data_IF_137244850556
#
_entry.id   IF_137244850556
#
_cell.length_a   1.000
_cell.length_b   1.000
_cell.length_c   1.000
_cell.angle_alpha   90.00
_cell.angle_beta   90.00
_cell.angle_gamma   90.00
#
_symmetry.space_group_name_H-M   'P 1'
#
loop_
_entity.id
_entity.type
_entity.pdbx_description
1 polymer ?
#
# COMPACT_ATOMS: atom_id res chain seq x y z
N UNK A 1 28.40 35.24 -34.06
CA UNK A 1 28.87 35.81 -32.71
C UNK A 1 28.44 34.14 -31.81
N UNK A 2 29.06 34.09 -30.90
CA UNK A 2 29.16 33.30 -29.73
C UNK A 2 28.45 33.87 -28.83
N UNK A 3 27.12 33.81 -28.45
CA UNK A 3 26.88 34.60 -27.03
C UNK A 3 27.47 34.56 -26.10
N UNK A 4 27.80 35.24 -25.09
CA UNK A 4 28.85 35.02 -23.77
C UNK A 4 27.95 34.58 -22.53
N UNK A 5 28.35 33.40 -22.00
CA UNK A 5 27.61 32.52 -21.00
C UNK A 5 27.27 33.78 -20.08
N UNK A 6 27.86 34.45 -19.22
CA UNK A 6 28.04 35.14 -18.30
C UNK A 6 27.00 35.91 -18.39
N UNK A 7 26.51 37.02 -19.78
CA UNK A 7 25.87 37.77 -19.74
C UNK A 7 24.48 37.16 -20.36
N UNK A 8 24.66 36.15 -20.75
CA UNK A 8 23.35 35.18 -21.04
C UNK A 8 22.49 34.93 -19.46
N UNK A 9 23.53 34.44 -18.64
CA UNK A 9 23.28 33.94 -17.08
C UNK A 9 22.60 35.07 -16.07
N UNK A 10 23.29 36.19 -16.35
CA UNK A 10 22.83 37.61 -15.56
C UNK A 10 21.42 37.59 -16.40
N UNK A 11 21.11 37.82 -17.88
CA UNK A 11 19.60 37.97 -18.61
C UNK A 11 18.60 36.82 -17.77
N UNK A 12 19.12 35.77 -17.55
CA UNK A 12 18.25 34.97 -17.12
C UNK A 12 17.93 34.99 -15.53
N UNK A 13 19.08 35.40 -14.92
CA UNK A 13 18.37 35.39 -13.53
C UNK A 13 17.50 36.83 -12.92
N UNK A 14 17.42 37.81 -14.19
CA UNK A 14 16.81 39.03 -14.11
C UNK A 14 15.46 38.68 -14.85
N UNK A 15 15.30 37.83 -15.52
CA UNK A 15 13.85 37.17 -16.22
C UNK A 15 13.18 36.46 -14.79
N UNK A 16 14.12 35.37 -13.93
CA UNK A 16 13.35 34.66 -13.08
C UNK A 16 13.30 35.67 -12.20
N UNK A 17 13.61 36.59 -11.52
CA UNK A 17 13.17 37.52 -10.27
C UNK A 17 11.70 38.00 -10.81
N UNK A 18 11.72 38.49 -12.28
CA UNK A 18 10.63 38.97 -12.47
C UNK A 18 9.21 37.21 -12.78
N UNK A 19 9.75 36.49 -13.06
CA UNK A 19 8.88 35.42 -12.99
C UNK A 19 8.46 34.99 -11.52
N UNK A 20 9.42 35.14 -10.37
CA UNK A 20 9.16 35.41 -9.17
C UNK A 20 7.79 35.86 -8.64
N UNK A 21 7.99 37.53 -9.10
CA UNK A 21 7.49 38.27 -8.34
C UNK A 21 6.18 38.74 -9.24
N UNK A 22 6.06 38.22 -10.49
CA UNK A 22 4.55 38.05 -11.33
C UNK A 22 3.98 36.39 -10.65
N UNK A 23 4.38 35.78 -9.91
CA UNK A 23 3.92 34.34 -9.63
C UNK A 23 3.40 34.85 -8.45
N UNK A 24 4.11 35.69 -7.64
CA UNK A 24 3.42 35.71 -5.92
C UNK A 24 2.40 36.81 -5.93
N UNK A 25 1.84 37.46 -6.78
CA UNK A 25 1.42 38.75 -7.34
C UNK A 25 -0.35 37.47 -7.54
N UNK A 26 0.08 36.63 -8.52
CA UNK A 26 -0.64 35.54 -9.02
C UNK A 26 -1.22 34.97 -7.64
N UNK A 27 -0.66 34.57 -7.02
CA UNK A 27 -1.30 33.94 -5.78
C UNK A 27 -1.42 34.40 -4.80
N UNK A 28 -1.36 36.14 -4.66
CA UNK A 28 -2.54 36.63 -3.75
C UNK A 28 -3.75 36.86 -4.40
N UNK A 29 -4.06 36.84 -5.85
CA UNK A 29 -5.29 36.64 -6.70
C UNK A 29 -5.90 35.61 -6.28
N UNK A 30 -4.79 34.54 -6.50
CA UNK A 30 -5.70 33.14 -6.32
C UNK A 30 -6.01 33.09 -4.88
N UNK A 31 -5.59 33.49 -3.76
CA UNK A 31 -6.21 33.61 -2.29
C UNK A 31 -7.62 34.50 -2.52
N UNK A 32 -7.56 35.08 -2.81
CA UNK A 32 -8.92 35.83 -2.80
C UNK A 32 -10.07 35.10 -3.54
N UNK A 33 -9.87 34.10 -5.09
CA UNK A 33 -10.30 33.41 -5.76
C UNK A 33 -11.24 32.56 -4.70
N UNK A 34 -9.75 32.20 -3.63
CA UNK A 34 -10.12 31.24 -2.84
C UNK A 34 -11.08 31.27 -1.66
N UNK A 35 -10.76 32.60 -1.58
CA UNK A 35 -12.01 33.33 0.00
C UNK A 35 -13.59 33.53 -0.91
N UNK A 36 -13.67 33.77 -2.27
CA UNK A 36 -14.60 33.71 -2.68
C UNK A 36 -15.53 32.44 -2.83
N UNK A 37 -14.62 31.15 -3.28
CA UNK A 37 -15.53 29.88 -3.72
C UNK A 37 -15.83 29.37 -2.52
N UNK A 38 -14.95 29.48 -0.99
CA UNK A 38 -15.25 29.23 0.17
C UNK A 38 -16.53 29.84 0.88
N UNK A 39 -16.57 31.36 0.45
CA UNK A 39 -18.09 32.17 0.76
C UNK A 39 -19.48 31.47 -0.05
N UNK A 40 -19.21 31.21 -1.57
CA UNK A 40 -19.63 30.59 -2.08
C UNK A 40 -20.25 29.07 -2.53
N UNK A 41 -19.53 28.37 -1.25
CA UNK A 41 -19.38 26.74 -1.93
C UNK A 41 -18.86 26.14 -3.58
N UNK A 42 -18.69 27.12 -3.93
CA UNK A 42 -17.88 26.47 -5.16
C UNK A 42 -16.70 26.18 -5.26
N UNK A 43 -16.34 25.04 -6.32
CA UNK A 43 -15.53 23.98 -6.43
C UNK A 43 -14.47 24.74 -6.51
N UNK A 44 -13.12 24.16 -5.87
CA UNK A 44 -12.13 24.55 -6.36
C UNK A 44 -11.33 24.44 -7.56
N UNK A 45 -11.53 23.06 -8.05
CA UNK A 45 -11.05 22.60 -9.06
C UNK A 45 -12.41 22.69 -9.99
N UNK A 46 -11.93 23.19 -11.47
CA UNK A 46 -12.68 23.54 -12.48
C UNK A 46 -12.20 23.45 -13.60
N UNK A 47 -12.37 22.18 -14.05
CA UNK A 47 -11.32 21.51 -15.37
C UNK A 47 -12.10 22.69 -16.57
N UNK A 48 -13.02 22.89 -17.05
CA UNK A 48 -13.41 23.09 -18.40
C UNK A 48 -12.71 24.48 -18.14
N UNK A 49 -12.94 25.27 -17.09
CA UNK A 49 -12.12 26.67 -16.81
C UNK A 49 -10.85 26.74 -17.09
N UNK A 50 -9.85 26.19 -16.58
CA UNK A 50 -8.69 25.63 -16.47
C UNK A 50 -8.33 25.46 -17.88
N UNK A 51 -8.97 24.52 -18.49
CA UNK A 51 -8.56 23.95 -20.06
C UNK A 51 -8.83 24.96 -20.88
N UNK A 52 -9.64 25.89 -20.74
CA UNK A 52 -10.14 27.09 -21.89
C UNK A 52 -9.13 28.44 -21.53
N UNK A 53 -8.12 28.23 -20.40
CA UNK A 53 -7.45 29.47 -19.74
C UNK A 53 -5.99 28.77 -20.79
N UNK A 54 -5.53 27.42 -20.10
CA UNK A 54 -4.14 26.73 -20.81
C UNK A 54 -4.56 27.43 -22.22
N UNK A 55 -5.44 26.87 -23.02
CA UNK A 55 -6.14 27.32 -24.32
C UNK A 55 -5.35 28.79 -24.76
N UNK A 56 -6.23 29.37 -23.73
CA UNK A 56 -5.82 30.61 -24.36
C UNK A 56 -4.34 31.49 -24.15
N UNK A 57 -3.60 30.94 -23.08
CA UNK A 57 -2.63 31.00 -22.71
C UNK A 57 -1.48 30.62 -24.06
N UNK A 58 -1.47 29.50 -24.05
CA UNK A 58 -0.36 28.43 -24.72
C UNK A 58 -0.54 29.46 -26.29
N UNK A 59 -1.60 29.96 -27.07
CA UNK A 59 -1.75 30.96 -28.02
C UNK A 59 -0.83 31.88 -28.06
N UNK A 60 0.14 32.48 -26.54
CA UNK A 60 0.18 33.82 -26.64
C UNK A 60 1.82 33.04 -27.07
N UNK A 61 2.16 32.11 -26.76
CA UNK A 61 4.00 31.76 -27.43
C UNK A 61 4.02 31.46 -28.91
N UNK A 62 4.91 31.90 -29.51
CA UNK A 62 5.45 32.04 -30.87
C UNK A 62 6.06 30.82 -31.91
N UNK A 63 6.25 29.64 -31.01
CA UNK A 63 6.39 28.31 -31.45
C UNK A 63 6.15 27.44 -31.09
N UNK A 64 5.74 26.28 -31.38
CA UNK A 64 5.13 24.91 -31.32
C UNK A 64 5.20 24.25 -29.90
N UNK A 65 7.04 24.43 -29.56
CA UNK A 65 7.95 24.52 -28.54
C UNK A 65 7.28 24.85 -27.36
N UNK A 66 7.20 26.16 -27.48
CA UNK A 66 6.95 27.40 -26.32
C UNK A 66 5.29 26.98 -25.81
N UNK A 67 4.85 26.56 -27.07
CA UNK A 67 2.88 26.69 -26.90
C UNK A 67 3.09 25.44 -25.81
N UNK A 68 3.48 24.21 -25.80
CA UNK A 68 3.23 22.86 -25.45
C UNK A 68 4.40 23.12 -23.58
N UNK A 69 5.82 23.93 -23.67
CA UNK A 69 5.93 24.49 -22.42
C UNK A 69 5.01 25.41 -21.62
N UNK A 70 4.37 26.53 -22.38
CA UNK A 70 3.54 27.45 -21.66
C UNK A 70 2.48 26.64 -20.87
N UNK A 71 1.93 25.39 -21.81
CA UNK A 71 0.61 24.90 -21.22
C UNK A 71 0.81 24.10 -19.90
N UNK A 72 2.14 23.55 -19.95
CA UNK A 72 2.57 23.06 -18.87
C UNK A 72 3.32 23.50 -17.96
N UNK A 73 3.74 24.77 -18.18
CA UNK A 73 3.90 25.60 -16.68
C UNK A 73 2.97 26.41 -16.19
N UNK A 74 1.61 26.47 -17.01
CA UNK A 74 0.63 27.05 -16.27
C UNK A 74 0.06 26.23 -15.84
N UNK A 75 -0.37 24.77 -16.30
CA UNK A 75 -1.19 24.01 -15.69
C UNK A 75 -0.12 23.38 -14.31
N UNK A 76 1.15 23.48 -13.83
CA UNK A 76 2.02 23.45 -12.55
C UNK A 76 1.18 24.60 -11.95
N UNK A 77 1.63 25.80 -12.45
CA UNK A 77 1.16 27.20 -11.66
C UNK A 77 -0.45 27.08 -11.24
N UNK A 78 -1.50 26.20 -11.97
CA UNK A 78 -2.25 26.36 -11.49
C UNK A 78 -2.40 25.66 -10.55
N UNK A 79 -2.44 24.17 -10.75
CA UNK A 79 -1.97 23.12 -9.09
C UNK A 79 -1.46 24.14 -8.38
N UNK A 80 -0.45 24.31 -8.28
CA UNK A 80 0.00 25.00 -6.77
C UNK A 80 -1.36 26.12 -6.57
N UNK A 81 -1.53 26.73 -6.94
CA UNK A 81 -2.60 27.62 -6.75
C UNK A 81 -4.18 26.70 -5.98
N UNK A 82 -4.44 25.61 -6.95
CA UNK A 82 -5.53 24.42 -6.10
C UNK A 82 -4.84 24.58 -5.01
N UNK A 83 -3.72 23.68 -4.82
CA UNK A 83 -3.02 23.16 -3.05
C UNK A 83 -3.16 24.10 -2.06
N UNK A 84 -3.01 25.60 -2.93
CA UNK A 84 -3.17 26.56 -1.63
C UNK A 84 -4.45 26.60 -1.22
N UNK A 85 -5.39 26.78 -2.17
CA UNK A 85 -7.03 26.90 -2.21
C UNK A 85 -7.33 25.62 -1.10
N UNK A 86 -6.69 24.55 -1.16
CA UNK A 86 -7.21 23.41 -0.69
C UNK A 86 -7.15 23.76 0.90
N UNK A 87 -5.43 24.15 0.99
CA UNK A 87 -4.89 24.39 2.40
C UNK A 87 -5.33 25.44 3.52
N UNK A 88 -6.52 26.49 2.52
CA UNK A 88 -7.76 27.48 3.40
C UNK A 88 -8.68 26.90 3.60
N UNK A 89 -9.32 25.71 2.47
CA UNK A 89 -10.14 25.37 3.04
C UNK A 89 -9.95 24.27 4.32
N UNK A 90 -9.21 23.99 4.29
CA UNK A 90 -8.83 22.65 5.27
C UNK A 90 -8.78 23.36 6.60
N UNK A 91 -8.50 24.58 6.81
CA UNK A 91 -8.24 25.31 7.73
C UNK A 91 -9.50 25.89 8.21
N UNK A 92 -10.27 26.01 7.37
CA UNK A 92 -11.78 26.83 7.70
C UNK A 92 -12.75 26.26 7.86
N UNK A 93 -12.91 24.90 7.47
CA UNK A 93 -13.98 23.75 7.62
C UNK A 93 -13.41 22.53 8.52
N UNK A 94 -13.67 22.21 9.54
CA UNK A 94 -13.74 20.94 10.27
C UNK A 94 -14.20 20.03 9.57
N UNK A 95 -14.89 20.36 8.48
CA UNK A 95 -15.38 19.72 7.63
C UNK A 95 -14.60 18.54 6.47
N UNK A 96 -14.28 17.58 7.07
CA UNK A 96 -13.29 17.11 6.49
C UNK A 96 -14.38 15.97 5.38
N UNK A 97 -14.41 15.72 4.34
CA UNK A 97 -14.52 14.48 3.20
C UNK A 97 -13.96 13.55 3.56
N UNK A 98 -13.22 13.53 4.30
CA UNK A 98 -13.05 12.02 5.42
C UNK A 98 -14.00 11.46 6.21
N UNK A 99 -14.54 10.51 6.30
CA UNK A 99 -15.40 9.75 6.75
C UNK A 99 -15.05 9.81 8.19
N UNK A 100 -15.72 9.83 9.59
CA UNK A 100 -15.67 9.74 10.37
C UNK A 100 -14.81 8.72 11.49
N UNK A 101 -13.61 8.78 11.95
CA UNK A 101 -12.87 8.10 12.32
C UNK A 101 -12.71 8.16 13.98
N UNK A 102 -12.07 6.85 14.22
CA UNK A 102 -12.33 6.93 16.17
C UNK A 102 -10.58 6.75 16.26
N UNK A 103 -10.17 7.84 16.72
CA UNK A 103 -8.55 8.02 17.33
C UNK A 103 -8.47 7.71 18.35
N UNK A 104 -7.23 6.44 18.03
CA UNK A 104 -7.06 5.35 19.41
C UNK A 104 -5.70 5.75 19.56
N UNK A 105 -5.18 5.47 20.82
CA UNK A 105 -3.78 5.39 21.59
C UNK A 105 -3.33 4.30 20.73
N UNK A 106 -4.12 3.09 21.27
CA UNK A 106 -3.09 1.92 20.40
C UNK A 106 -4.33 1.39 20.08
N UNK A 107 -4.13 0.17 19.26
CA UNK A 107 -4.87 -1.21 19.21
C UNK A 107 -5.23 -1.85 20.11
N UNK A 108 -6.82 -1.89 20.37
CA UNK A 108 -7.20 -2.97 21.59
C UNK A 108 -6.52 -4.67 21.47
N UNK A 109 -5.68 -4.97 22.48
CA UNK A 109 -5.70 -6.16 22.73
C UNK A 109 -6.51 -7.56 23.57
N UNK A 110 -7.14 -6.44 24.38
CA UNK A 110 -7.54 -7.71 25.62
C UNK A 110 -8.95 -7.59 24.92
N UNK A 111 -9.43 -8.59 25.35
CA UNK A 111 -10.57 -9.27 25.01
C UNK A 111 -11.15 -9.69 23.68
N UNK A 112 -9.90 -9.91 22.53
CA UNK A 112 -10.61 -9.88 20.75
C UNK A 112 -10.26 -11.03 20.64
N UNK A 113 -11.44 -11.18 19.57
CA UNK A 113 -11.16 -12.11 19.07
C UNK A 113 -10.50 -12.14 17.13
N UNK A 114 -9.17 -12.54 16.69
CA UNK A 114 -8.56 -12.62 15.03
C UNK A 114 -8.60 -13.82 14.33
N UNK A 115 -8.89 -13.47 13.90
CA UNK A 115 -9.02 -14.11 12.40
C UNK A 115 -7.61 -13.69 11.51
N UNK A 116 -7.27 -15.40 10.82
CA UNK A 116 -6.23 -15.46 9.97
C UNK A 116 -6.37 -16.97 9.19
N UNK A 117 -5.58 -16.43 7.64
CA UNK A 117 -5.93 -17.54 6.55
C UNK A 117 -5.00 -18.02 6.88
N UNK A 118 -5.34 -19.68 6.51
CA UNK A 118 -4.81 -20.70 6.10
C UNK A 118 -5.10 -21.84 7.88
N UNK A 119 -3.80 -22.27 8.07
CA UNK A 119 -3.77 -23.25 9.58
C UNK A 119 -3.11 -23.18 10.35
N UNK A 120 -2.78 -23.20 11.79
CA UNK A 120 -1.96 -23.39 12.41
C UNK A 120 -0.54 -23.86 12.31
N UNK A 121 0.46 -22.76 12.53
CA UNK A 121 1.77 -22.85 11.97
C UNK A 121 2.07 -21.91 10.79
N UNK A 122 1.12 -21.72 9.84
CA UNK A 122 1.07 -20.83 8.75
C UNK A 122 1.85 -19.60 9.00
N UNK A 123 2.57 -19.37 7.70
CA UNK A 123 3.17 -17.50 8.12
C UNK A 123 2.02 -16.89 8.78
N UNK A 124 0.89 -16.60 7.97
CA UNK A 124 -0.40 -15.97 8.34
C UNK A 124 -0.61 -15.84 10.11
N UNK A 125 -0.55 -16.85 10.64
CA UNK A 125 -0.59 -17.53 12.10
C UNK A 125 0.47 -17.07 12.97
N UNK A 126 2.39 -16.94 12.51
CA UNK A 126 3.49 -16.37 12.98
C UNK A 126 2.88 -14.88 13.33
N UNK A 127 2.22 -13.87 11.65
CA UNK A 127 1.97 -12.58 11.38
C UNK A 127 0.93 -12.05 12.99
N UNK A 128 0.45 -12.80 13.23
CA UNK A 128 -0.67 -12.67 14.38
C UNK A 128 -0.23 -12.79 15.52
N UNK A 129 0.53 -13.80 16.10
CA UNK A 129 0.78 -14.10 17.13
C UNK A 129 1.99 -13.05 17.85
N UNK A 130 3.12 -12.32 16.07
CA UNK A 130 4.40 -11.67 16.48
C UNK A 130 3.23 -10.36 16.91
N UNK A 131 2.41 -10.30 16.39
CA UNK A 131 1.19 -8.38 16.63
C UNK A 131 0.27 -8.63 17.51
N UNK A 132 -0.37 -9.62 18.04
CA UNK A 132 -1.01 -9.94 19.10
C UNK A 132 -0.58 -10.26 20.44
N UNK A 133 0.59 -11.22 20.38
CA UNK A 133 0.91 -12.27 21.48
C UNK A 133 -0.04 -13.95 21.10
N UNK A 134 0.88 -14.28 22.02
CA UNK A 134 0.52 -15.66 21.95
C UNK A 134 -0.60 -16.51 22.49
N UNK A 135 -1.29 -15.52 23.73
CA UNK A 135 -2.61 -16.10 24.32
C UNK A 135 -3.60 -15.23 23.73
N UNK A 136 -3.97 -14.88 22.78
CA UNK A 136 -4.95 -14.06 21.54
C UNK A 136 -5.92 -14.94 21.52
N UNK A 137 -6.97 -15.06 21.66
CA UNK A 137 -8.32 -15.67 21.21
C UNK A 137 -7.90 -15.59 19.50
N UNK A 138 -8.06 -16.99 18.70
CA UNK A 138 -7.80 -16.73 17.59
C UNK A 138 -8.95 -17.89 16.73
N UNK A 139 -8.87 -17.85 15.49
CA UNK A 139 -9.60 -18.71 14.46
C UNK A 139 -8.75 -18.11 13.29
N UNK A 140 -8.97 -19.45 12.72
CA UNK A 140 -8.31 -19.85 11.29
C UNK A 140 -9.17 -20.10 10.25
N UNK A 141 -9.22 -19.69 8.60
CA UNK A 141 -10.11 -19.85 7.89
C UNK A 141 -9.75 -20.34 6.45
N UNK A 142 -10.16 -20.98 5.36
CA UNK A 142 -9.26 -21.24 4.49
C UNK A 142 -9.01 -19.81 3.56
N UNK A 143 -9.51 -18.98 3.04
CA UNK A 143 -9.62 -17.83 2.40
C UNK A 143 -9.50 -15.98 2.86
N UNK A 144 -8.59 -15.90 1.89
CA UNK A 144 -8.91 -14.07 2.62
C UNK A 144 -9.85 -13.76 2.23
N UNK A 145 -11.00 -13.92 1.30
CA UNK A 145 -12.65 -13.69 1.56
C UNK A 145 -13.25 -14.16 3.10
N UNK A 146 -12.99 -15.51 3.38
CA UNK A 146 -13.83 -15.86 4.36
C UNK A 146 -13.05 -15.01 5.61
N UNK A 147 -11.88 -14.40 5.96
CA UNK A 147 -11.17 -13.82 6.82
C UNK A 147 -11.84 -12.32 6.59
N UNK A 148 -12.19 -11.96 5.83
CA UNK A 148 -12.36 -10.47 5.67
C UNK A 148 -13.90 -10.72 6.12
N UNK A 149 -14.91 -11.47 5.58
CA UNK A 149 -16.28 -11.77 5.84
C UNK A 149 -16.37 -11.73 7.31
N UNK A 150 -15.59 -12.46 8.19
CA UNK A 150 -15.68 -12.73 9.91
C UNK A 150 -15.54 -11.93 10.23
N UNK A 151 -14.53 -10.50 9.85
CA UNK A 151 -14.02 -9.42 10.04
C UNK A 151 -15.51 -8.40 9.87
N UNK A 152 -16.30 -8.54 9.07
CA UNK A 152 -16.98 -7.60 8.45
C UNK A 152 -18.65 -8.16 9.17
N UNK A 153 -18.28 -9.32 9.76
CA UNK A 153 -19.71 -10.13 9.99
C UNK A 153 -19.79 -9.74 11.75
N UNK A 154 -18.51 -8.97 12.01
CA UNK A 154 -18.36 -9.71 13.47
C UNK A 154 -18.02 -10.44 14.07
N UNK A 155 -17.56 -11.85 13.66
CA UNK A 155 -17.41 -13.31 13.48
C UNK A 155 -15.64 -13.00 14.01
N UNK A 156 -14.98 -11.96 13.71
CA UNK A 156 -13.86 -11.75 14.22
C UNK A 156 -13.64 -10.03 14.59
N UNK A 157 -12.73 -9.55 15.30
CA UNK A 157 -12.49 -8.18 15.77
C UNK A 157 -11.61 -7.55 14.53
N UNK A 158 -10.51 -8.61 14.49
CA UNK A 158 -9.18 -8.25 13.38
C UNK A 158 -9.05 -9.38 12.21
N UNK A 159 -8.38 -9.40 10.88
CA UNK A 159 -7.97 -10.36 10.39
C UNK A 159 -6.45 -9.77 10.38
N UNK A 160 -5.57 -10.72 9.78
CA UNK A 160 -4.54 -10.76 9.49
C UNK A 160 -4.15 -11.06 8.34
N UNK A 161 -3.92 -10.60 7.24
CA UNK A 161 -3.48 -11.13 5.72
C UNK A 161 -2.64 -10.47 5.21
N UNK A 162 -1.56 -11.59 4.43
CA UNK A 162 -0.60 -10.98 3.48
C UNK A 162 -1.28 -9.78 2.93
N UNK A 163 -0.05 -8.70 2.53
CA UNK A 163 -0.68 -7.94 1.79
C UNK A 163 0.72 -7.61 0.33
N UNK A 164 1.63 -7.71 0.85
CA UNK A 164 3.23 -7.43 -0.14
C UNK A 164 3.83 -8.92 0.52
N UNK A 165 4.77 -9.18 -0.75
CA UNK A 165 5.79 -10.18 -0.41
C UNK A 165 7.62 -9.37 -0.78
N UNK A 166 8.55 -9.24 -0.28
CA UNK A 166 9.38 -9.02 -1.22
C UNK A 166 10.29 -9.63 -2.41
N UNK A 167 9.89 -10.69 -2.77
CA UNK A 167 10.36 -11.52 -3.66
C UNK A 167 9.15 -11.81 -4.87
N UNK A 168 7.72 -12.01 -4.15
CA UNK A 168 6.73 -12.10 -5.60
C UNK A 168 5.97 -10.86 -5.92
N UNK A 169 5.98 -9.69 -4.99
CA UNK A 169 5.42 -8.58 -4.99
C UNK A 169 4.04 -8.61 -4.30
N UNK A 170 3.45 -8.13 -4.70
CA UNK A 170 1.82 -7.53 -4.00
C UNK A 170 0.51 -8.79 -4.20
N UNK A 171 0.40 -8.92 -3.17
CA UNK A 171 -1.35 -9.90 -3.16
C UNK A 171 -1.97 -9.95 -3.73
N UNK A 172 -2.22 -9.73 -4.70
CA UNK A 172 -3.08 -9.51 -5.94
C UNK A 172 -4.84 -9.27 -4.74
N UNK A 173 -4.96 -10.59 -4.65
CA UNK A 173 -6.54 -10.78 -4.16
C UNK A 173 -6.79 -10.22 -2.60
N UNK A 174 -5.24 -9.33 -2.25
CA UNK A 174 -6.13 -9.06 -0.85
C UNK A 174 -6.38 -7.47 -1.04
N UNK A 175 -5.83 -7.04 -2.17
CA UNK A 175 -6.26 -5.55 -2.51
C UNK A 175 -7.44 -5.22 -3.13
N UNK A 176 -7.97 -6.50 -4.02
CA UNK A 176 -9.39 -6.65 -4.27
C UNK A 176 -10.55 -6.62 -3.03
N UNK A 177 -10.20 -7.57 -1.81
CA UNK A 177 -10.76 -7.43 -1.10
C UNK A 177 -10.71 -6.28 0.33
N UNK A 178 -9.67 -5.42 -0.22
CA UNK A 178 -9.66 -4.23 0.74
C UNK A 178 -10.62 -3.24 -0.07
N UNK A 179 -11.32 -3.61 -0.92
CA UNK A 179 -11.75 -2.18 -1.83
C UNK A 179 -13.22 -2.77 -1.86
N UNK A 180 -13.51 -4.25 -1.76
CA UNK A 180 -15.51 -4.76 -1.76
C UNK A 180 -15.83 -4.82 -0.29
N UNK A 181 -14.59 -4.92 0.86
CA UNK A 181 -15.27 -4.82 1.87
C UNK A 181 -14.69 -3.66 2.43
N UNK A 182 -15.73 -3.16 3.53
CA UNK A 182 -15.64 -1.74 4.21
C UNK A 182 -14.82 -2.15 5.28
N UNK A 183 -13.01 -2.73 5.49
CA UNK A 183 -12.43 -2.94 6.47
C UNK A 183 -11.19 -2.20 5.96
N UNK A 184 -10.77 -1.47 7.30
CA UNK A 184 -9.47 -0.48 7.18
C UNK A 184 -8.28 -1.39 8.25
N UNK A 185 -7.38 -0.81 7.29
CA UNK A 185 -6.13 -1.48 8.06
C UNK A 185 -5.40 -0.55 9.26
N UNK A 186 -5.28 -1.02 10.33
CA UNK A 186 -4.66 -0.56 11.83
C UNK A 186 -3.98 -0.82 12.50
N UNK A 187 -3.04 -1.48 11.68
CA UNK A 187 -1.63 -2.07 12.09
C UNK A 187 -1.02 -2.99 10.93
N UNK A 188 0.38 -3.56 10.73
CA UNK A 188 1.15 -3.86 10.12
C UNK A 188 2.19 -4.98 10.88
N UNK A 189 2.88 -5.72 10.30
CA UNK A 189 3.98 -6.74 10.56
C UNK A 189 4.66 -7.53 9.70
N UNK A 190 6.22 -7.35 10.04
CA UNK A 190 7.19 -8.49 9.07
C UNK A 190 7.25 -9.43 9.41
N UNK A 191 7.16 -10.37 8.79
CA UNK A 191 7.32 -12.10 8.98
C UNK A 191 8.72 -12.11 7.75
N UNK A 192 9.88 -12.32 8.45
CA UNK A 192 10.75 -13.08 7.52
C UNK A 192 10.95 -14.35 6.81
N UNK A 193 10.43 -14.73 6.02
CA UNK A 193 9.98 -15.96 5.23
C UNK A 193 11.65 -17.08 5.45
N UNK A 194 11.29 -18.23 6.17
CA UNK A 194 12.28 -18.90 6.53
C UNK A 194 11.65 -20.73 6.20
N UNK A 195 11.95 -21.33 5.45
CA UNK A 195 11.49 -22.34 4.92
C UNK A 195 12.58 -23.38 6.07
N UNK A 196 12.34 -24.27 6.63
CA UNK A 196 12.91 -25.35 7.27
C UNK A 196 12.05 -26.56 6.35
N UNK A 197 13.08 -27.68 6.61
CA UNK A 197 12.68 -29.17 6.03
C UNK A 197 12.31 -30.09 7.94
N UNK A 198 11.23 -29.98 7.84
CA UNK A 198 10.52 -30.85 8.83
C UNK A 198 10.15 -32.26 8.34
N UNK A 199 10.50 -32.95 9.81
CA UNK A 199 10.41 -34.62 9.61
C UNK A 199 9.67 -34.82 10.98
N UNK A 200 9.01 -36.46 10.74
CA UNK A 200 8.70 -36.79 12.46
C UNK A 200 10.21 -36.98 13.03
N UNK A 201 9.80 -37.21 14.43
CA UNK A 201 11.07 -36.90 15.73
C UNK A 201 11.68 -38.21 14.99
N UNK A 202 12.74 -38.42 15.26
CA UNK A 202 13.55 -39.49 14.76
C UNK A 202 13.81 -40.10 13.38
N UNK A 203 13.38 -39.17 12.42
CA UNK A 203 14.20 -39.52 11.13
C UNK A 203 15.52 -38.39 10.92
N UNK A 204 15.70 -39.07 9.81
CA UNK A 204 17.62 -38.61 9.64
C UNK A 204 17.32 -37.86 8.27
N UNK A 205 17.83 -37.07 7.20
CA UNK A 205 18.39 -36.76 6.38
C UNK A 205 18.41 -37.99 5.16
N UNK A 206 18.88 -38.74 5.73
CA UNK A 206 19.37 -40.15 4.92
C UNK A 206 18.05 -41.33 4.87
N UNK A 207 17.16 -40.95 5.28
CA UNK A 207 15.57 -41.67 5.53
C UNK A 207 14.51 -40.82 4.80
N UNK A 208 14.70 -39.75 4.13
CA UNK A 208 13.62 -38.96 3.56
C UNK A 208 13.77 -39.14 1.94
N UNK A 209 12.63 -39.72 1.53
CA UNK A 209 12.51 -40.09 -0.07
C UNK A 209 11.64 -39.25 -0.20
N UNK A 210 10.50 -38.69 0.06
CA UNK A 210 9.85 -37.39 -0.17
C UNK A 210 8.78 -36.38 0.11
N UNK A 211 9.50 -34.81 -0.35
CA UNK A 211 9.36 -34.06 0.35
C UNK A 211 7.84 -33.19 -0.35
N UNK A 212 6.49 -32.62 0.51
CA UNK A 212 5.86 -32.01 0.56
C UNK A 212 6.34 -30.60 0.48
N UNK A 213 5.33 -29.92 0.20
CA UNK A 213 5.23 -28.40 0.07
C UNK A 213 4.07 -27.27 -0.99
N UNK A 214 4.12 -26.30 -1.05
CA UNK A 214 3.60 -25.98 -1.87
C UNK A 214 4.53 -25.43 -3.31
N UNK A 215 3.89 -25.12 -4.23
CA UNK A 215 4.73 -25.55 -5.70
C UNK A 215 5.78 -24.32 -5.21
N UNK A 216 5.37 -22.80 -4.75
CA UNK A 216 6.15 -21.96 -4.69
C UNK A 216 7.47 -22.25 -3.69
N UNK A 217 7.17 -22.65 -2.20
CA UNK A 217 7.76 -23.47 -1.36
C UNK A 217 8.98 -24.03 -1.99
N UNK A 218 8.67 -24.85 -3.04
CA UNK A 218 9.70 -25.82 -3.63
C UNK A 218 10.44 -25.19 -4.50
N UNK A 219 10.13 -24.54 -5.09
CA UNK A 219 10.65 -23.91 -6.07
C UNK A 219 11.79 -22.36 -5.42
N UNK A 220 11.92 -21.82 -4.10
CA UNK A 220 12.13 -21.17 -3.54
C UNK A 220 13.46 -22.07 -2.53
N UNK A 221 13.35 -23.30 -2.45
CA UNK A 221 14.09 -24.58 -2.16
C UNK A 221 14.68 -24.87 -2.81
N UNK A 222 14.93 -25.09 -4.33
CA UNK A 222 15.07 -25.87 -5.49
C UNK A 222 16.75 -25.81 -5.04
N UNK A 223 17.35 -25.15 -4.71
CA UNK A 223 19.00 -25.17 -4.76
C UNK A 223 19.58 -26.19 -3.27
N UNK A 224 18.62 -26.09 -2.34
CA UNK A 224 18.54 -26.94 -1.47
C UNK A 224 18.11 -28.77 -1.77
N UNK A 225 16.98 -28.24 -2.54
CA UNK A 225 16.57 -29.98 -3.22
C UNK A 225 17.47 -30.69 -3.98
N UNK A 226 17.87 -29.67 -4.85
CA UNK A 226 19.02 -30.57 -5.80
C UNK A 226 20.32 -30.66 -5.35
N UNK A 227 20.55 -30.80 -4.48
CA UNK A 227 21.57 -31.75 -3.43
C UNK A 227 20.81 -32.97 -3.04
N UNK A 228 19.90 -33.38 -3.44
CA UNK A 228 18.80 -34.70 -2.76
C UNK A 228 18.52 -35.27 -3.89
N UNK A 229 19.08 -34.94 -5.12
CA UNK A 229 18.04 -35.75 -6.28
C UNK A 229 16.95 -37.00 -6.42
N UNK A 230 17.78 -37.61 -5.54
CA UNK A 230 16.72 -39.16 -4.86
C UNK A 230 15.53 -38.67 -4.74
N UNK A 231 15.39 -37.22 -3.75
CA UNK A 231 14.18 -36.99 -2.90
C UNK A 231 13.06 -36.54 -4.19
N UNK A 232 12.01 -37.48 -3.70
CA UNK A 232 10.70 -36.90 -4.47
C UNK A 232 9.61 -36.08 -4.32
N UNK A 233 10.36 -34.96 -4.79
CA UNK A 233 9.01 -33.19 -4.27
C UNK A 233 7.79 -33.79 -5.10
N UNK A 234 6.97 -33.75 -4.39
CA UNK A 234 5.19 -33.42 -4.51
C UNK A 234 4.97 -32.18 -3.80
N UNK A 235 4.07 -30.96 -4.60
CA UNK A 235 3.58 -30.20 -4.99
C UNK A 235 1.97 -30.46 -3.76
N UNK A 236 1.48 -29.52 -2.93
CA UNK A 236 0.20 -29.76 -2.22
C UNK A 236 -0.04 -28.17 -1.64
N UNK A 237 -1.10 -28.55 -0.97
CA UNK A 237 -2.15 -27.40 -1.22
C UNK A 237 -1.24 -25.97 -0.42
N UNK A 238 -0.84 -26.18 1.06
CA UNK A 238 -0.04 -24.77 1.20
C UNK A 238 1.32 -25.28 2.15
N UNK A 239 2.36 -24.92 2.54
CA UNK A 239 3.51 -25.06 3.45
C UNK A 239 2.59 -25.70 4.99
N UNK A 240 2.05 -25.46 5.18
CA UNK A 240 1.88 -25.80 7.03
C UNK A 240 0.71 -26.82 6.65
N UNK A 241 -0.30 -26.84 5.86
CA UNK A 241 -0.83 -28.15 5.39
C UNK A 241 -0.11 -29.32 4.78
N UNK A 242 1.30 -29.63 4.46
CA UNK A 242 2.43 -30.05 4.09
C UNK A 242 3.04 -31.11 5.27
N UNK A 243 3.13 -29.71 5.98
CA UNK A 243 3.90 -30.29 7.52
C UNK A 243 2.48 -30.78 8.49
N UNK A 244 1.22 -30.46 8.30
CA UNK A 244 0.29 -31.39 9.03
C UNK A 244 0.35 -32.76 8.50
N UNK A 245 0.13 -33.05 7.05
CA UNK A 245 0.19 -33.98 6.30
C UNK A 245 1.12 -35.19 7.05
N UNK A 246 2.55 -34.58 6.73
CA UNK A 246 3.42 -35.43 7.16
C UNK A 246 3.83 -35.77 8.82
N UNK A 247 3.30 -35.12 9.76
CA UNK A 247 2.32 -35.06 11.19
C UNK A 247 1.90 -36.71 11.25
N UNK A 248 0.44 -36.33 10.74
CA UNK A 248 -1.14 -37.33 10.42
C UNK A 248 0.08 -38.69 9.35
N UNK A 249 0.46 -38.50 8.77
CA UNK A 249 0.91 -39.97 7.58
C UNK A 249 1.19 -40.65 8.71
N UNK A 250 2.72 -40.28 9.90
CA UNK A 250 3.41 -40.95 10.61
C UNK A 250 4.80 -41.61 9.63
N UNK A 251 4.85 -41.16 8.95
CA UNK A 251 5.79 -41.95 7.95
C UNK A 251 7.42 -41.05 8.25
N UNK A 252 8.80 -41.64 8.87
CA UNK A 252 9.75 -41.22 8.58
C UNK A 252 10.68 -40.92 7.17
N UNK A 253 10.12 -41.64 6.51
CA UNK A 253 10.58 -41.60 4.74
C UNK A 253 9.80 -39.78 4.21
N UNK A 254 8.90 -39.01 5.15
CA UNK A 254 8.67 -37.94 4.50
C UNK A 254 8.82 -36.93 5.26
N UNK A 255 9.41 -35.88 4.37
CA UNK A 255 9.74 -34.43 5.41
C UNK A 255 8.69 -33.70 4.57
N UNK A 256 8.25 -32.27 4.82
CA UNK A 256 7.32 -31.07 4.63
C UNK A 256 8.70 -29.77 4.31
N UNK A 257 8.12 -29.31 3.63
CA UNK A 257 8.78 -27.46 3.65
C UNK A 257 7.93 -26.34 4.48
N UNK A 258 8.01 -26.17 5.58
CA UNK A 258 7.23 -24.98 6.49
C UNK A 258 7.91 -24.73 7.11
N UNK A 259 6.95 -23.46 7.67
CA UNK A 259 8.04 -22.42 8.42
C UNK A 259 8.25 -23.42 9.73
N UNK A 260 9.18 -22.98 11.05
CA UNK A 260 9.94 -23.48 12.36
C UNK A 260 8.50 -23.41 13.12
N UNK A 261 7.56 -22.91 13.26
CA UNK A 261 6.28 -23.05 13.71
C UNK A 261 5.34 -24.11 13.57
N UNK A 262 5.18 -24.77 12.21
CA UNK A 262 4.92 -26.06 12.12
C UNK A 262 5.30 -26.94 12.68
N UNK A 263 7.16 -27.10 13.34
CA UNK A 263 7.39 -27.68 13.84
C UNK A 263 7.03 -28.17 15.68
N UNK A 264 6.96 -26.79 16.00
CA UNK A 264 6.27 -27.06 17.45
C UNK A 264 4.70 -27.37 17.24
N UNK A 265 3.79 -26.90 16.37
CA UNK A 265 2.35 -27.07 15.89
C UNK A 265 2.05 -28.30 15.88
N UNK A 266 2.85 -29.40 15.14
CA UNK A 266 2.50 -30.42 14.82
C UNK A 266 3.41 -31.85 15.33
N UNK A 267 4.46 -31.33 16.33
CA UNK A 267 5.28 -32.03 16.89
C UNK A 267 6.20 -32.85 15.81
N UNK A 268 6.70 -31.68 14.97
CA UNK A 268 7.74 -32.15 14.23
C UNK A 268 9.37 -31.63 14.74
N UNK A 269 10.08 -32.13 14.05
CA UNK A 269 11.57 -31.66 13.91
C UNK A 269 12.12 -31.38 12.82
N UNK A 270 13.00 -30.26 13.04
CA UNK A 270 13.38 -29.50 11.99
C UNK A 270 14.72 -30.30 11.80
N UNK A 271 14.95 -30.95 10.92
CA UNK A 271 16.37 -31.45 10.10
C UNK A 271 16.57 -30.59 9.30
N UNK A 272 16.95 -29.68 8.97
CA UNK A 272 17.17 -28.56 8.41
C UNK A 272 16.91 -27.22 8.16
N UNK A 273 17.44 -25.79 8.69
CA UNK A 273 16.31 -24.56 8.35
C UNK A 273 17.21 -23.66 7.64
N UNK A 274 16.78 -22.87 7.27
CA UNK A 274 16.87 -22.16 5.80
C UNK A 274 17.39 -22.16 5.27
N UNK A 275 16.69 -23.74 4.67
CA UNK A 275 16.72 -23.85 3.28
C UNK A 275 15.96 -23.43 1.98
N UNK A 276 15.29 -21.97 1.94
CA UNK A 276 15.20 -21.34 1.22
C UNK A 276 16.34 -20.45 0.69
N UNK A 277 16.64 -19.78 -0.48
CA UNK A 277 17.56 -19.17 -1.49
C UNK A 277 17.58 -17.81 -1.02
N UNK A 278 16.56 -17.36 -0.99
CA UNK A 278 16.87 -15.53 -0.52
C UNK A 278 16.50 -15.34 0.57
N UNK A 279 17.84 -15.01 1.71
CA UNK A 279 17.63 -14.70 3.02
C UNK A 279 17.01 -13.39 3.02
N UNK A 280 16.61 -12.51 2.45
CA UNK A 280 15.87 -11.36 2.89
C UNK A 280 14.36 -11.43 2.49
N UNK A 281 13.56 -12.76 1.75
CA UNK A 281 12.25 -13.02 1.58
C UNK A 281 11.50 -12.59 3.18
N UNK A 282 10.79 -11.52 2.90
CA UNK A 282 10.14 -10.71 3.62
C UNK A 282 8.41 -10.86 3.34
N UNK A 283 7.28 -10.85 3.87
CA UNK A 283 6.55 -10.76 3.47
C UNK A 283 5.67 -9.68 4.93
N UNK A 284 4.95 -8.78 4.00
CA UNK A 284 4.23 -7.53 5.05
C UNK A 284 2.61 -7.96 4.87
N UNK A 285 2.37 -8.30 6.70
CA UNK A 285 0.99 -8.64 6.53
C UNK A 285 -0.11 -6.74 7.40
N UNK A 286 -0.96 -7.21 6.89
CA UNK A 286 -2.10 -5.86 7.69
C UNK A 286 -2.88 -6.79 8.35
N UNK A 287 -3.25 -5.39 9.17
CA UNK A 287 -3.86 -5.96 10.52
C UNK A 287 -5.37 -5.18 9.84
N UNK A 288 -6.44 -5.80 10.06
CA UNK A 288 -7.37 -5.29 9.27
C UNK A 288 -8.90 -5.30 10.08
N UNK A 289 -9.48 -4.36 10.58
CA UNK A 289 -10.75 -4.20 11.28
C UNK A 289 -12.09 -3.63 10.14
N UNK A 290 -13.32 -4.25 10.68
CA UNK A 290 -14.35 -3.60 10.53
C UNK A 290 -14.61 -1.63 10.41
N UNK A 291 -14.10 -1.56 11.94
CA UNK A 291 -13.57 -0.27 12.18
C UNK A 291 -12.65 1.35 11.96
N UNK A 292 -13.07 1.84 11.94
CA UNK A 292 -11.90 2.95 11.42
C UNK A 292 -11.62 3.30 12.49
N UNK A 293 -10.83 2.74 13.39
CA UNK A 293 -10.17 3.30 14.16
C UNK A 293 -8.16 3.30 13.44
N UNK A 294 -7.64 5.11 14.25
CA UNK A 294 -6.87 5.28 13.25
C UNK A 294 -6.10 5.31 14.83
N UNK A 295 -4.49 4.83 14.53
CA UNK A 295 -3.51 5.32 15.85
C UNK A 295 -3.08 6.53 15.82
N UNK A 296 -3.20 7.38 17.59
CA UNK A 296 -2.85 8.94 17.06
C UNK A 296 -1.40 8.85 16.74
N UNK A 297 -0.25 8.38 16.75
CA UNK A 297 0.75 8.22 16.94
C UNK A 297 1.32 8.01 15.30
N UNK A 298 0.46 7.07 14.68
CA UNK A 298 0.65 6.49 13.31
C UNK A 298 1.34 7.42 12.31
N UNK A 299 2.19 6.60 11.87
CA UNK A 299 3.02 7.14 11.01
C UNK A 299 2.89 6.96 9.56
N UNK A 300 2.19 6.12 8.91
CA UNK A 300 1.63 5.63 7.52
C UNK A 300 0.29 6.09 7.08
N UNK A 301 0.03 6.04 6.50
CA UNK A 301 -1.27 6.31 5.35
C UNK A 301 -1.27 5.20 4.27
N UNK A 302 -2.58 4.38 4.30
CA UNK A 302 -2.84 4.02 3.23
C UNK A 302 -3.97 4.90 2.29
N UNK A 303 -4.12 4.90 0.86
CA UNK A 303 -5.12 5.05 0.12
C UNK A 303 -5.00 4.16 -1.29
N UNK A 304 -6.59 4.54 -1.54
CA UNK A 304 -7.05 3.87 -2.62
C UNK A 304 -7.14 4.88 -3.52
N UNK A 305 -6.72 5.52 -4.76
CA UNK A 305 -7.38 6.21 -5.29
C UNK A 305 -7.39 5.75 -7.04
N UNK A 306 -8.37 6.25 -7.83
CA UNK A 306 -8.36 6.28 -9.55
C UNK A 306 -8.73 7.22 -10.06
N UNK A 307 -8.04 7.96 -10.87
CA UNK A 307 -7.56 8.75 -11.50
C UNK A 307 -8.22 8.55 -13.11
N UNK A 308 -8.77 9.99 -13.89
CA UNK A 308 -8.83 9.31 -15.24
C UNK A 308 -7.71 9.32 -16.25
N UNK A 309 -7.93 8.40 -17.03
CA UNK A 309 -6.94 7.82 -18.35
C UNK A 309 -6.75 8.95 -19.21
N UNK A 310 -5.70 9.78 -19.06
CA UNK A 310 -5.29 11.00 -19.41
C UNK A 310 -4.11 11.27 -19.17
N UNK A 311 -2.95 12.07 -19.85
CA UNK A 311 -1.69 12.67 -19.84
C UNK A 311 -1.58 13.39 -18.22
N UNK A 312 -1.35 12.82 -17.65
CA UNK A 312 -0.79 13.94 -16.53
C UNK A 312 -1.64 13.25 -15.36
N UNK A 313 -2.11 12.96 -15.71
CA UNK A 313 -3.31 12.75 -14.51
C UNK A 313 -2.77 11.92 -13.33
N UNK A 314 -2.09 11.19 -12.99
CA UNK A 314 -1.13 10.55 -12.06
C UNK A 314 -0.28 11.24 -11.65
N UNK A 315 0.60 12.03 -12.57
CA UNK A 315 1.19 13.32 -11.95
C UNK A 315 0.68 14.05 -11.01
N UNK A 316 -0.60 14.71 -11.51
CA UNK A 316 -1.38 15.82 -10.87
C UNK A 316 -1.55 15.07 -9.51
N UNK A 317 -2.35 13.78 -9.29
CA UNK A 317 -2.46 13.00 -7.89
C UNK A 317 -1.26 13.56 -6.88
N UNK A 318 -0.38 12.38 -7.46
CA UNK A 318 1.15 12.75 -6.58
C UNK A 318 1.35 13.47 -6.04
N UNK A 319 1.55 14.53 -7.34
CA UNK A 319 1.92 16.05 -6.92
C UNK A 319 1.34 16.75 -5.81
N UNK A 320 0.61 16.15 -4.92
CA UNK A 320 -0.46 16.45 -4.31
C UNK A 320 0.36 16.23 -2.65
N UNK A 321 0.95 14.69 -2.64
CA UNK A 321 1.65 14.49 -1.73
C UNK A 321 2.99 15.06 -1.85
N UNK A 322 3.77 15.39 -3.05
CA UNK A 322 4.92 16.07 -2.84
C UNK A 322 4.85 17.20 -2.55
N UNK A 323 3.87 18.40 -2.55
CA UNK A 323 3.83 19.44 -2.52
C UNK A 323 3.51 19.39 -1.18
N UNK A 324 3.33 18.68 -0.30
CA UNK A 324 2.85 18.63 1.53
C UNK A 324 4.55 17.80 1.77
N UNK A 325 5.45 18.10 1.01
CA UNK A 325 6.54 17.20 1.59
C UNK A 325 6.32 15.95 2.46
N UNK A 326 5.16 15.46 1.76
CA UNK A 326 5.26 13.91 2.21
C UNK A 326 5.90 12.46 1.79
N UNK A 327 6.35 11.81 2.20
CA UNK A 327 7.19 10.59 1.25
C UNK A 327 6.55 9.79 0.96
N UNK A 328 6.52 8.84 0.11
CA UNK A 328 5.76 7.84 -0.41
C UNK A 328 6.71 7.05 -0.22
N UNK A 329 5.94 5.70 0.13
CA UNK A 329 6.77 4.34 0.20
C UNK A 329 6.51 3.06 -0.59
N UNK A 330 5.62 3.34 -1.29
CA UNK A 330 5.06 2.51 -2.04
C UNK A 330 3.48 3.24 -3.32
N UNK A 331 3.84 2.71 -4.31
CA UNK A 331 2.90 2.77 -5.73
C UNK A 331 2.63 1.79 -6.33
N UNK A 332 0.97 1.62 -6.08
CA UNK A 332 1.07 -0.28 -6.83
C UNK A 332 -0.17 0.22 -7.76
N UNK A 333 -0.61 -0.01 -9.13
CA UNK A 333 -1.41 0.09 -10.24
C UNK A 333 -2.40 -1.24 -10.23
N UNK A 334 -3.50 -1.35 -10.27
CA UNK A 334 -4.47 -2.28 -10.80
C UNK A 334 -5.22 -2.35 -11.85
N UNK A 335 -5.63 -2.55 -12.93
CA UNK A 335 -6.96 -2.50 -14.14
C UNK A 335 -8.16 -2.65 -12.97
N UNK A 336 -9.17 -1.36 -13.67
CA UNK A 336 -10.46 -1.52 -12.88
C UNK A 336 -11.08 -2.68 -13.73
N UNK A 337 -11.58 -3.60 -12.87
CA UNK A 337 -12.56 -4.37 -13.81
C UNK A 337 -13.49 -4.05 -14.37
N UNK A 338 -14.09 -4.43 -15.96
CA UNK A 338 -14.97 -3.61 -16.81
C UNK A 338 -14.84 -2.61 -17.49
N UNK A 339 -13.98 -1.79 -16.96
CA UNK A 339 -13.29 -0.14 -17.28
C UNK A 339 -12.00 -0.53 -18.50
N UNK A 340 -11.77 -0.56 -19.56
CA UNK A 340 -10.72 -0.56 -20.38
C UNK A 340 -9.48 0.19 -20.16
N UNK A 341 -8.72 0.05 -19.91
CA UNK A 341 -7.39 1.08 -19.54
C UNK A 341 -7.52 1.92 -18.24
N UNK A 342 -8.34 1.94 -17.30
CA UNK A 342 -8.35 2.53 -16.01
C UNK A 342 -7.59 1.95 -15.10
N UNK A 343 -7.43 2.22 -14.33
CA UNK A 343 -6.53 1.79 -13.43
C UNK A 343 -6.93 2.48 -11.82
N UNK A 344 -6.78 1.78 -10.81
CA UNK A 344 -6.73 2.04 -9.35
C UNK A 344 -5.42 2.00 -9.05
N UNK A 345 -5.05 3.11 -7.77
CA UNK A 345 -3.68 3.32 -7.49
C UNK A 345 -3.88 2.92 -6.25
N UNK A 346 -2.65 1.87 -5.64
CA UNK A 346 -2.95 1.78 -3.93
C UNK A 346 -1.74 2.70 -3.59
N UNK A 347 -0.98 3.29 -2.76
CA UNK A 347 -0.06 4.36 -2.19
C UNK A 347 -0.23 4.52 -0.95
N UNK A 348 1.11 4.31 -0.70
CA UNK A 348 1.51 4.31 0.94
C UNK A 348 2.24 5.41 0.82
N UNK A 349 2.33 5.94 2.08
CA UNK A 349 3.11 7.14 2.09
C UNK A 349 2.84 7.52 3.88
N UNK A 350 4.11 8.16 4.06
CA UNK A 350 4.35 9.05 5.66
C UNK A 350 3.62 10.13 5.86
N UNK A 351 2.70 9.64 7.19
CA UNK A 351 2.02 10.91 7.54
C UNK A 351 1.22 10.54 8.72
N UNK A 352 0.61 11.39 9.08
CA UNK A 352 -0.54 11.23 10.18
C UNK A 352 -1.64 11.82 9.92
N UNK A 353 -3.01 11.46 10.20
CA UNK A 353 -4.01 12.41 9.64
C UNK A 353 -4.94 13.64 10.52
N UNK A 354 -3.88 13.76 11.44
CA UNK A 354 -3.73 15.11 12.49
C UNK A 354 -3.26 16.16 11.71
N UNK A 355 -2.00 15.53 11.38
CA UNK A 355 -1.13 16.45 10.34
C UNK A 355 -2.06 17.79 8.91
N UNK A 356 -2.21 18.40 9.04
CA UNK A 356 -2.59 19.54 8.17
C UNK A 356 -2.03 19.89 6.78
N UNK A 357 -0.92 18.80 6.83
CA UNK A 357 -0.02 18.45 5.34
C UNK A 357 -0.97 17.31 4.89
N UNK A 358 -1.01 16.56 5.28
CA UNK A 358 -1.50 15.07 4.68
C UNK A 358 -3.02 15.45 4.43
N UNK A 359 -4.03 16.27 5.39
CA UNK A 359 -5.31 16.03 4.84
C UNK A 359 -5.19 17.28 3.55
N UNK A 360 -4.58 17.82 3.75
CA UNK A 360 -4.44 19.15 2.45
C UNK A 360 -3.99 18.17 1.03
N UNK A 361 -3.04 16.94 1.60
CA UNK A 361 -2.84 15.86 0.26
C UNK A 361 -4.15 15.55 -0.15
N UNK A 362 -4.62 14.69 0.97
CA UNK A 362 -5.86 13.81 0.88
C UNK A 362 -7.31 14.60 0.07
N UNK A 363 -7.57 15.63 0.43
CA UNK A 363 -8.57 16.94 0.01
C UNK A 363 -8.37 17.09 -1.32
N UNK A 364 -6.91 17.39 -2.07
CA UNK A 364 -6.32 17.96 -3.37
C UNK A 364 -6.57 16.71 -4.16
N UNK A 365 -6.31 15.16 -4.08
CA UNK A 365 -6.23 14.20 -4.42
C UNK A 365 -8.02 13.56 -4.64
N UNK A 366 -8.60 13.57 -3.24
CA UNK A 366 -10.09 13.72 -3.89
C UNK A 366 -10.87 14.50 -4.53
N UNK A 367 -10.34 15.69 -4.37
CA UNK A 367 -10.92 17.09 -5.53
C UNK A 367 -10.59 16.57 -7.09
N UNK A 368 -9.75 16.09 -7.23
CA UNK A 368 -9.50 15.82 -8.77
C UNK A 368 -9.02 14.36 -9.40
N UNK A 369 -9.45 13.39 -8.41
CA UNK A 369 -9.97 11.96 -8.55
C UNK A 369 -11.35 11.63 -9.09
N UNK A 370 -11.26 10.75 -9.77
CA UNK A 370 -12.73 9.75 -9.79
C UNK A 370 -13.33 9.16 -8.42
N UNK A 371 -12.31 8.56 -7.98
CA UNK A 371 -12.68 7.96 -6.26
C UNK A 371 -11.47 7.69 -5.84
N UNK A 372 -11.51 8.32 -4.40
CA UNK A 372 -10.76 7.66 -3.07
C UNK A 372 -10.78 7.37 -1.86
N UNK A 373 -10.59 6.21 -1.53
CA UNK A 373 -10.62 5.75 -0.34
C UNK A 373 -9.58 6.26 0.87
N UNK A 374 -9.96 5.93 2.10
CA UNK A 374 -8.52 6.07 2.54
C UNK A 374 -8.92 4.62 3.16
N UNK A 375 -7.47 4.07 3.50
CA UNK A 375 -7.72 2.25 3.77
C UNK A 375 -7.22 2.54 5.32
N UNK A 376 -6.37 2.97 5.56
CA UNK A 376 -5.68 3.31 7.11
C UNK A 376 -4.68 4.14 7.35
N UNK A 377 -4.94 4.54 8.52
CA UNK A 377 -3.72 5.36 9.27
C UNK A 377 -3.33 4.33 10.50
N UNK A 378 -1.99 3.99 10.20
CA UNK A 378 -1.55 2.88 11.28
C UNK A 378 0.30 2.98 11.74
#
# INVERSE_FOLDING_TARGET
MVVDLQESRKQIDEIDRQIVELFEKRMDVAANVADYKIATGKAVFDKEREEQKIDTLRHLAHSDFNNKCVAELFTQIMAMSRKFQYSKLEMRKSDSRLEPYDIVDDIRRDNIKVVYQGVPGAYSHEAMLNFFGNDVRNMNVDTFREAMEAVSDGVADYAVIPIDNSSAGMVNDTYDLLQEFNNYIVGETYVKIRHCLLAKPGATLKDIKCVYSHPQGLAQCAAFLDRHKDWHQKAYLNTAMSAKKVAEDNDIHQAAIGSANCAGEYGLQILEDGINSSACNTTRFVIVSRKREFIKNADKVSVCFEVPHKSGSLYNALSHIMFNNLNMTKIESRPIPEHNWEFRFFVDFEGNLADPGVRNALRGISEESNYLRLLGNY
#
